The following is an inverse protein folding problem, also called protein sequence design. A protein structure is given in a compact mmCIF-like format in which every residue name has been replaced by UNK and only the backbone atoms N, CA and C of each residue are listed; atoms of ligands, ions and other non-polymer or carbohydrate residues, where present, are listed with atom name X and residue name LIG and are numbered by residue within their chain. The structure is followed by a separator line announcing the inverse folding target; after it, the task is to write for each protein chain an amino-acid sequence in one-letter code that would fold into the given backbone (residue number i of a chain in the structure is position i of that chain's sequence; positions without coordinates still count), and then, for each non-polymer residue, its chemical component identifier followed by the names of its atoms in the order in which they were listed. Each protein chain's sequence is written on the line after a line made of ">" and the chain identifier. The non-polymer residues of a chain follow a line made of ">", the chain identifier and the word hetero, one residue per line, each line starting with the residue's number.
data_IF_279454364094
#
_entry.id   IF_279454364094
#
_cell.length_a   1.000
_cell.length_b   1.000
_cell.length_c   1.000
_cell.angle_alpha   90.00
_cell.angle_beta   90.00
_cell.angle_gamma   90.00
#
_symmetry.space_group_name_H-M   'P 1'
#
loop_
_entity.id
_entity.type
_entity.pdbx_description
1 polymer ?
#
# COMPACT_ATOMS: atom_id res chain seq x y z
N UNK A 1 -30.91 -19.31 -13.51
CA UNK A 1 -30.46 -18.00 -14.19
C UNK A 1 -30.54 -16.70 -13.22
N UNK A 2 -32.00 -16.53 -12.25
CA UNK A 2 -31.99 -15.47 -11.34
C UNK A 2 -31.59 -15.83 -10.09
N UNK A 3 -30.63 -17.22 -9.65
CA UNK A 3 -29.88 -17.63 -8.47
C UNK A 3 -28.31 -17.41 -8.99
N UNK A 4 -27.99 -16.99 -10.31
CA UNK A 4 -26.34 -16.90 -10.36
C UNK A 4 -26.42 -15.79 -10.87
N UNK A 5 -27.43 -14.91 -11.65
CA UNK A 5 -26.74 -13.24 -11.37
C UNK A 5 -27.21 -12.71 -10.00
N UNK A 6 -28.16 -12.72 -9.05
CA UNK A 6 -28.34 -12.49 -7.75
C UNK A 6 -26.75 -13.21 -7.22
N UNK A 7 -26.46 -13.76 -7.26
CA UNK A 7 -25.09 -14.79 -6.43
C UNK A 7 -23.88 -13.65 -6.91
N UNK A 8 -23.57 -13.13 -8.11
CA UNK A 8 -22.66 -12.39 -8.57
C UNK A 8 -22.70 -10.67 -8.48
N UNK A 9 -24.25 -10.18 -7.86
CA UNK A 9 -24.03 -9.16 -7.29
C UNK A 9 -23.93 -8.79 -6.06
N UNK A 10 -24.33 -9.61 -5.26
CA UNK A 10 -24.20 -9.59 -4.12
C UNK A 10 -22.77 -10.06 -3.68
N UNK A 11 -21.92 -10.98 -4.32
CA UNK A 11 -20.46 -10.96 -4.21
C UNK A 11 -19.46 -9.51 -5.00
N UNK A 12 -20.03 -9.54 -5.43
CA UNK A 12 -19.59 -7.71 -6.23
C UNK A 12 -19.84 -6.57 -4.57
N UNK A 13 -20.96 -6.80 -4.29
CA UNK A 13 -21.44 -5.85 -3.33
C UNK A 13 -20.62 -6.13 -1.89
N UNK A 14 -19.97 -7.35 -1.41
CA UNK A 14 -19.71 -7.46 -0.79
C UNK A 14 -18.02 -7.38 -0.72
N UNK A 15 -17.73 -7.11 -2.04
CA UNK A 15 -16.32 -6.52 -1.93
C UNK A 15 -16.11 -5.44 -1.91
N UNK A 16 -17.33 -4.31 -2.55
CA UNK A 16 -17.35 -3.02 -1.96
C UNK A 16 -17.79 -2.53 -0.86
N UNK A 17 -18.42 -3.26 -0.19
CA UNK A 17 -18.50 -3.29 1.41
C UNK A 17 -17.34 -3.14 1.84
N UNK A 18 -16.34 -4.76 1.88
CA UNK A 18 -15.10 -4.36 2.22
C UNK A 18 -14.03 -3.84 2.17
N UNK A 19 -13.91 -2.98 0.23
CA UNK A 19 -13.68 -1.77 0.03
C UNK A 19 -13.75 -0.49 0.91
N UNK A 20 -14.68 -0.42 0.80
CA UNK A 20 -15.33 1.11 1.79
C UNK A 20 -15.33 0.93 3.03
N UNK A 21 -15.09 -0.15 3.64
CA UNK A 21 -14.61 -0.31 5.47
C UNK A 21 -13.34 -0.40 5.54
N UNK A 22 -12.50 -0.67 4.41
CA UNK A 22 -10.96 -1.28 4.65
C UNK A 22 -10.67 0.91 4.67
N UNK A 23 -11.23 1.26 3.69
CA UNK A 23 -10.58 2.77 3.49
C UNK A 23 -11.24 3.48 4.01
N UNK A 24 -12.32 3.69 4.93
CA UNK A 24 -13.31 4.34 5.84
C UNK A 24 -12.31 4.20 7.31
N UNK A 25 -11.68 2.87 7.60
CA UNK A 25 -11.30 2.97 8.75
C UNK A 25 -9.83 3.39 8.74
N UNK A 26 -9.38 3.28 7.74
CA UNK A 26 -7.68 3.64 7.33
C UNK A 26 -7.06 5.09 7.33
N UNK A 27 -8.84 5.49 6.52
CA UNK A 27 -8.77 7.50 6.66
C UNK A 27 -9.09 7.89 8.02
N UNK A 28 -9.90 7.20 9.21
CA UNK A 28 -10.31 7.45 10.38
C UNK A 28 -9.23 6.77 11.52
N UNK A 29 -8.17 6.45 11.22
CA UNK A 29 -7.03 5.45 11.90
C UNK A 29 -6.38 6.97 12.96
N UNK A 30 -6.21 6.93 14.36
CA UNK A 30 -5.66 8.34 14.58
C UNK A 30 -4.21 8.07 14.60
N UNK A 31 -3.41 6.98 14.76
CA UNK A 31 -2.30 6.58 14.25
C UNK A 31 -1.65 7.57 12.74
N UNK A 32 -2.55 6.51 11.90
CA UNK A 32 -2.50 7.43 10.45
C UNK A 32 -2.49 9.10 10.35
N UNK A 33 -3.55 9.30 11.01
CA UNK A 33 -3.69 10.76 11.04
C UNK A 33 -2.65 12.00 11.64
N UNK A 34 -1.99 11.03 12.54
CA UNK A 34 -0.76 11.82 13.31
C UNK A 34 0.00 11.48 12.34
N UNK A 35 0.59 10.58 11.60
CA UNK A 35 1.60 10.04 10.80
C UNK A 35 1.75 11.19 9.40
N UNK A 36 0.75 11.48 8.76
CA UNK A 36 0.23 12.31 8.01
C UNK A 36 -1.01 12.77 8.01
N UNK A 37 -1.05 13.82 8.53
CA UNK A 37 -2.10 14.88 8.88
C UNK A 37 -2.60 15.34 7.75
N UNK A 38 -1.68 15.71 6.70
CA UNK A 38 -2.69 16.36 5.14
C UNK A 38 -2.64 14.82 4.37
N UNK A 39 -2.78 13.97 4.80
CA UNK A 39 -3.28 12.99 3.83
C UNK A 39 -4.74 12.43 4.16
N UNK A 40 -4.19 12.07 5.67
CA UNK A 40 -5.72 11.12 5.88
C UNK A 40 -6.47 12.44 6.72
N UNK A 41 -7.78 12.17 6.76
CA UNK A 41 -9.30 13.00 7.44
C UNK A 41 -10.02 13.03 6.58
N UNK A 42 -10.04 12.66 5.19
CA UNK A 42 -11.12 13.15 4.57
C UNK A 42 -12.32 12.76 4.55
N UNK A 43 -12.63 11.47 5.63
CA UNK A 43 -13.73 11.64 6.46
C UNK A 43 -14.71 12.98 7.12
N UNK A 44 -15.72 13.40 6.95
CA UNK A 44 -16.23 14.39 7.64
C UNK A 44 -16.49 14.40 8.96
N UNK A 45 -17.14 14.92 9.92
CA UNK A 45 -17.31 14.76 11.15
C UNK A 45 -18.91 14.63 11.13
N UNK A 46 -19.43 14.92 10.67
CA UNK A 46 -20.98 15.27 10.73
C UNK A 46 -21.25 13.36 10.14
N UNK A 47 -22.19 13.34 10.65
CA UNK A 47 -22.90 11.74 10.72
C UNK A 47 -23.32 11.47 9.54
N UNK A 48 -24.62 12.16 8.89
CA UNK A 48 -25.12 11.99 7.94
C UNK A 48 -24.09 12.08 7.11
N UNK A 49 -23.24 13.30 6.40
CA UNK A 49 -21.95 13.04 5.97
C UNK A 49 -20.99 11.92 6.05
N UNK A 50 -20.76 11.31 7.17
CA UNK A 50 -20.05 10.25 6.94
C UNK A 50 -20.99 8.59 6.00
N UNK A 51 -22.46 8.65 6.70
CA UNK A 51 -23.13 7.76 5.92
C UNK A 51 -22.88 7.96 4.35
N UNK A 52 -23.40 9.07 3.93
CA UNK A 52 -23.48 9.43 2.74
C UNK A 52 -21.77 8.99 2.16
N UNK A 53 -20.93 9.03 2.60
CA UNK A 53 -19.45 9.11 2.06
C UNK A 53 -19.16 7.30 2.05
N UNK A 54 -19.68 6.96 2.54
CA UNK A 54 -19.23 5.50 3.11
C UNK A 54 -20.28 4.86 1.75
N UNK A 55 -21.39 5.07 1.84
CA UNK A 55 -22.55 4.79 0.58
C UNK A 55 -22.00 4.75 -0.72
N UNK A 56 -21.42 6.05 -0.89
CA UNK A 56 -20.65 6.68 -2.14
C UNK A 56 -19.73 5.66 -2.76
N UNK A 57 -18.55 5.59 -1.47
CA UNK A 57 -17.37 4.33 -1.92
C UNK A 57 -17.65 2.98 -2.20
N UNK A 58 -18.97 2.37 -1.38
CA UNK A 58 -19.34 1.21 -1.40
C UNK A 58 -19.88 1.07 -3.18
N UNK A 59 -20.85 2.05 -3.92
CA UNK A 59 -21.06 1.93 -4.77
C UNK A 59 -19.94 2.24 -5.84
N UNK A 60 -19.44 3.23 -5.94
CA UNK A 60 -18.25 3.63 -6.79
C UNK A 60 -17.47 2.13 -6.95
N UNK A 61 -16.96 1.48 -5.64
CA UNK A 61 -16.21 0.28 -5.95
C UNK A 61 -17.21 -0.97 -6.32
N UNK A 62 -18.23 -1.21 -5.97
CA UNK A 62 -18.87 -2.36 -6.59
C UNK A 62 -19.15 -2.10 -7.97
N UNK A 63 -19.31 -0.65 -8.85
CA UNK A 63 -19.91 -0.65 -9.82
C UNK A 63 -18.10 -0.69 -10.54
N UNK A 64 -17.90 -0.23 -10.35
CA UNK A 64 -16.09 -0.58 -11.20
C UNK A 64 -15.63 -1.52 -11.19
N UNK A 65 -15.97 -2.56 -9.64
CA UNK A 65 -15.72 -4.27 -10.11
C UNK A 65 -17.16 -4.43 -10.83
N UNK A 66 -17.54 -4.03 -11.55
CA UNK A 66 -18.69 -4.83 -12.11
C UNK A 66 -18.25 -4.70 -13.99
N UNK A 67 -18.12 -3.13 -13.98
CA UNK A 67 -17.59 -2.97 -15.29
C UNK A 67 -16.44 -3.34 -15.75
N UNK A 68 -15.37 -3.68 -14.54
CA UNK A 68 -14.16 -4.45 -15.07
C UNK A 68 -14.71 -5.74 -15.14
N UNK A 69 -15.16 -6.65 -14.33
CA UNK A 69 -15.56 -7.91 -14.70
C UNK A 69 -16.22 -8.32 -15.98
N UNK A 70 -17.07 -7.42 -16.50
CA UNK A 70 -17.81 -7.53 -17.77
C UNK A 70 -16.64 -6.87 -18.69
N UNK A 71 -16.08 -6.11 -18.69
CA UNK A 71 -14.90 -5.79 -19.57
C UNK A 71 -14.00 -7.04 -20.08
N UNK A 72 -13.50 -7.61 -19.08
CA UNK A 72 -12.58 -8.94 -18.94
C UNK A 72 -13.38 -10.01 -19.71
N UNK A 73 -14.72 -10.48 -19.17
CA UNK A 73 -15.94 -11.58 -19.72
C UNK A 73 -15.71 -11.47 -21.46
N UNK A 74 -16.22 -10.12 -21.53
CA UNK A 74 -16.47 -10.19 -23.37
C UNK A 74 -15.30 -10.02 -24.10
N UNK A 75 -14.12 -9.49 -23.51
CA UNK A 75 -12.82 -10.20 -24.49
C UNK A 75 -12.16 -11.36 -24.09
N UNK A 76 -12.51 -11.97 -23.09
CA UNK A 76 -12.76 -13.24 -22.75
C UNK A 76 -13.34 -14.51 -23.55
N UNK A 77 -14.74 -14.08 -24.09
CA UNK A 77 -15.57 -14.72 -25.40
C UNK A 77 -14.86 -14.63 -26.53
N UNK A 78 -14.26 -13.55 -26.69
CA UNK A 78 -13.62 -13.43 -28.54
C UNK A 78 -12.88 -14.55 -28.19
N UNK A 79 -11.76 -14.56 -27.03
CA UNK A 79 -11.00 -15.45 -26.82
C UNK A 79 -9.85 -14.98 -25.61
N UNK A 80 -9.00 -15.98 -25.35
CA UNK A 80 -7.77 -15.65 -23.79
C UNK A 80 -6.89 -15.00 -24.07
N UNK A 81 -6.57 -14.93 -25.76
CA UNK A 81 -5.43 -13.78 -26.17
C UNK A 81 -5.98 -12.37 -26.06
N UNK A 82 -7.09 -11.67 -26.07
CA UNK A 82 -7.88 -10.76 -25.65
C UNK A 82 -8.03 -10.02 -24.17
N UNK A 83 -8.44 -11.15 -23.48
CA UNK A 83 -7.88 -10.97 -22.30
C UNK A 83 -7.07 -10.62 -21.50
N UNK A 84 -6.04 -11.36 -21.99
CA UNK A 84 -4.66 -11.21 -21.48
C UNK A 84 -4.08 -10.14 -22.08
N UNK A 85 -4.33 -9.65 -23.20
CA UNK A 85 -3.74 -8.63 -23.81
C UNK A 85 -4.06 -7.59 -23.05
N UNK A 86 -5.19 -7.33 -23.08
CA UNK A 86 -6.09 -5.92 -22.60
C UNK A 86 -5.49 -5.77 -20.86
N UNK A 87 -5.27 -6.92 -19.98
CA UNK A 87 -5.05 -6.86 -18.76
C UNK A 87 -3.36 -6.80 -18.61
N UNK A 88 -2.72 -7.14 -19.56
CA UNK A 88 -1.16 -6.50 -20.42
C UNK A 88 -0.74 -5.50 -20.70
N UNK A 89 -2.06 -4.78 -21.17
CA UNK A 89 -1.93 -3.83 -21.52
C UNK A 89 -2.40 -2.75 -20.89
N UNK A 90 -3.00 -2.68 -20.26
CA UNK A 90 -3.55 -1.82 -19.12
C UNK A 90 -2.20 -1.80 -17.61
N UNK A 91 -1.47 -3.08 -17.44
CA UNK A 91 -0.80 -3.00 -16.26
C UNK A 91 0.95 -2.51 -16.80
N UNK A 92 0.79 -2.50 -18.05
CA UNK A 92 2.05 -2.62 -19.06
C UNK A 92 2.39 -0.76 -18.84
N UNK A 93 1.07 -0.34 -19.42
CA UNK A 93 0.80 0.95 -19.53
C UNK A 93 1.01 1.80 -18.07
N UNK A 94 0.12 0.67 -16.94
CA UNK A 94 1.14 1.74 -15.90
C UNK A 94 2.63 1.86 -15.56
N UNK A 95 2.83 0.81 -15.54
CA UNK A 95 4.61 0.45 -15.38
C UNK A 95 4.89 0.96 -16.12
N UNK A 96 5.35 1.57 -17.52
CA UNK A 96 5.64 2.91 -18.23
C UNK A 96 5.82 3.93 -17.72
N UNK A 97 4.36 4.11 -17.05
CA UNK A 97 4.10 5.63 -16.61
C UNK A 97 4.98 5.93 -15.20
N UNK A 98 4.66 4.67 -14.33
CA UNK A 98 5.84 4.73 -13.61
C UNK A 98 7.19 5.11 -13.63
N UNK A 99 7.67 4.02 -14.47
CA UNK A 99 9.06 4.30 -14.96
C UNK A 99 9.33 6.08 -15.41
N UNK A 100 8.59 5.95 -16.10
CA UNK A 100 8.89 7.59 -17.36
C UNK A 100 8.78 8.54 -15.75
N UNK A 101 7.97 8.33 -15.08
CA UNK A 101 8.22 9.37 -14.00
C UNK A 101 8.84 9.50 -12.74
N UNK A 102 9.68 8.47 -12.76
CA UNK A 102 11.03 7.90 -11.81
C UNK A 102 10.11 7.47 -10.62
N UNK A 103 8.90 7.00 -10.56
CA UNK A 103 8.51 6.47 -9.39
C UNK A 103 8.27 5.24 -9.33
N UNK A 104 9.16 4.24 -10.57
CA UNK A 104 9.01 2.76 -9.69
C UNK A 104 9.29 2.04 -8.76
N UNK A 105 10.37 2.86 -7.76
CA UNK A 105 10.99 2.10 -6.85
C UNK A 105 9.82 2.23 -5.81
N UNK A 106 9.55 0.90 -5.30
CA UNK A 106 9.47 0.50 -3.65
C UNK A 106 9.90 1.11 -2.54
N UNK A 107 8.79 1.40 -1.28
CA UNK A 107 9.38 2.38 -0.59
C UNK A 107 10.53 1.51 0.37
N UNK A 108 10.12 0.23 0.55
CA UNK A 108 10.48 -0.94 1.17
C UNK A 108 12.28 -0.82 1.22
N UNK A 109 12.98 -1.21 1.47
CA UNK A 109 14.50 -1.07 1.26
C UNK A 109 15.00 -3.25 1.53
N UNK A 110 15.09 -3.28 0.10
CA UNK A 110 15.04 -4.86 0.03
C UNK A 110 16.75 -4.81 -0.58
N UNK A 111 17.51 -3.77 -1.25
CA UNK A 111 18.83 -3.88 -1.96
C UNK A 111 19.19 -4.83 -2.72
N UNK A 112 20.19 -4.37 -3.23
CA UNK A 112 20.51 -5.34 -4.71
C UNK A 112 19.74 -5.09 -5.65
N UNK A 113 19.61 -6.51 -6.36
CA UNK A 113 19.17 -6.67 -7.29
C UNK A 113 17.80 -7.17 -7.01
N UNK A 114 17.11 -7.87 -5.82
CA UNK A 114 16.01 -7.99 -4.64
C UNK A 114 14.93 -6.86 -5.00
N UNK A 115 15.62 -5.71 -4.95
CA UNK A 115 14.80 -4.25 -4.93
C UNK A 115 14.09 -3.93 -6.19
N UNK A 116 14.34 -4.29 -7.28
CA UNK A 116 13.77 -4.17 -8.45
C UNK A 116 12.68 -5.17 -8.88
N UNK A 117 12.89 -6.55 -8.12
CA UNK A 117 11.60 -7.39 -8.11
C UNK A 117 10.65 -7.19 -7.24
N UNK A 118 10.91 -7.11 -6.13
CA UNK A 118 9.83 -6.70 -4.74
C UNK A 118 9.28 -5.23 -5.72
N UNK A 119 9.74 -4.07 -6.10
CA UNK A 119 9.21 -2.91 -6.07
C UNK A 119 7.94 -3.15 -8.04
N UNK A 120 8.95 -4.17 -8.41
CA UNK A 120 7.61 -4.68 -9.96
C UNK A 120 6.49 -5.16 -9.10
N UNK A 121 6.75 -6.60 -8.26
CA UNK A 121 5.93 -7.35 -7.67
C UNK A 121 4.91 -6.28 -6.99
N UNK A 122 5.09 -5.39 -5.81
CA UNK A 122 4.60 -4.61 -5.68
C UNK A 122 3.38 -3.49 -5.84
N UNK A 123 4.27 -3.09 -7.09
CA UNK A 123 3.53 -2.18 -8.07
C UNK A 123 2.39 -2.99 -8.96
N UNK A 124 2.29 -4.29 -9.29
CA UNK A 124 1.90 -5.04 -10.19
C UNK A 124 1.10 -5.74 -8.80
N UNK A 125 0.62 -5.74 -8.09
CA UNK A 125 0.02 -6.41 -6.88
C UNK A 125 -0.96 -5.18 -6.69
N UNK A 126 -0.05 -3.67 -5.90
CA UNK A 126 -1.19 -2.58 -5.75
C UNK A 126 -1.90 -2.59 -6.74
N UNK A 127 -1.53 -2.05 -8.29
CA UNK A 127 -2.50 -1.66 -9.43
C UNK A 127 -3.61 -3.14 -9.41
N UNK A 128 -3.13 -4.21 -9.52
CA UNK A 128 -4.09 -5.40 -9.64
C UNK A 128 -5.43 -5.07 -8.49
N UNK A 129 -4.68 -4.96 -7.24
CA UNK A 129 -6.18 -5.10 -6.28
C UNK A 129 -6.82 -3.36 -6.44
N UNK A 130 -6.18 -2.24 -6.63
CA UNK A 130 -6.66 -1.23 -6.95
C UNK A 130 -7.89 -1.40 -8.09
N UNK A 131 -7.88 -2.01 -8.91
CA UNK A 131 -8.47 -2.17 -10.09
C UNK A 131 -9.71 -3.08 -9.45
N UNK A 132 -9.72 -3.99 -8.94
CA UNK A 132 -10.68 -4.85 -8.72
C UNK A 132 -11.36 -4.10 -6.84
N UNK A 133 -11.10 -3.87 -6.40
CA UNK A 133 -11.46 -2.86 -5.08
C UNK A 133 -11.89 -1.61 -4.99
N UNK A 134 -11.27 -0.88 -5.84
CA UNK A 134 -11.57 0.81 -5.80
C UNK A 134 -10.78 1.50 -4.34
N UNK A 135 -10.21 0.83 -3.76
CA UNK A 135 -9.77 1.01 -2.50
C UNK A 135 -9.00 2.82 -2.40
N UNK A 136 -9.52 3.56 -1.83
CA UNK A 136 -9.47 4.92 -1.64
C UNK A 136 -8.29 5.17 -1.15
N UNK A 137 -7.93 4.58 -0.63
CA UNK A 137 -6.26 4.95 0.26
C UNK A 137 -5.08 4.33 -0.52
N UNK A 138 -5.15 4.05 -1.56
CA UNK A 138 -4.46 3.40 -2.45
C UNK A 138 -4.14 4.68 -3.41
N UNK A 139 -4.84 6.04 -3.58
CA UNK A 139 -4.18 7.32 -4.38
C UNK A 139 -3.16 7.56 -3.05
N UNK A 140 -2.93 7.56 -2.23
CA UNK A 140 -1.59 7.41 -1.40
C UNK A 140 -0.13 7.70 -2.30
N UNK A 141 0.47 8.84 -2.32
CA UNK A 141 2.05 8.78 -3.19
C UNK A 141 2.85 7.42 -3.65
N UNK A 142 2.85 6.62 -2.31
CA UNK A 142 3.68 5.91 -2.58
C UNK A 142 3.30 4.65 -3.41
N UNK A 143 1.78 4.67 -3.21
CA UNK A 143 0.91 3.64 -4.15
C UNK A 143 0.53 4.30 -5.54
N UNK A 144 -0.55 4.74 -5.92
CA UNK A 144 -0.90 4.56 -7.11
C UNK A 144 -0.23 6.36 -7.29
N UNK A 145 -0.86 7.07 -6.12
CA UNK A 145 -1.36 8.54 -6.20
C UNK A 145 -2.32 9.12 -6.66
N UNK A 146 -2.84 10.07 -6.32
CA UNK A 146 -3.70 10.68 -6.14
C UNK A 146 -4.46 10.66 -7.68
N UNK A 147 -3.70 11.55 -8.70
CA UNK A 147 -4.25 11.53 -10.06
C UNK A 147 -4.44 10.47 -10.96
N UNK A 148 -3.68 9.52 -10.74
CA UNK A 148 -3.12 8.14 -11.05
C UNK A 148 -4.44 6.76 -10.79
N UNK A 149 -4.76 6.92 -8.97
CA UNK A 149 -5.96 6.24 -8.69
C UNK A 149 -7.17 6.98 -9.47
N UNK A 150 -7.28 8.20 -9.66
CA UNK A 150 -8.76 8.78 -10.09
C UNK A 150 -8.43 8.31 -11.88
N UNK A 151 -7.20 8.00 -12.53
CA UNK A 151 -7.35 7.41 -13.87
C UNK A 151 -7.25 6.09 -14.23
N UNK A 152 -6.98 5.45 -12.74
CA UNK A 152 -7.08 4.16 -12.91
C UNK A 152 -8.53 3.62 -13.20
N UNK A 153 -9.67 4.29 -12.57
CA UNK A 153 -10.80 4.44 -12.01
C UNK A 153 -11.95 5.16 -13.52
N UNK A 154 -11.42 6.17 -13.95
CA UNK A 154 -11.87 6.79 -15.44
C UNK A 154 -11.51 5.84 -16.45
N UNK A 155 -9.93 5.01 -16.72
CA UNK A 155 -9.97 4.45 -17.64
C UNK A 155 -11.02 2.77 -17.47
N UNK A 156 -11.18 2.36 -16.37
CA UNK A 156 -12.42 1.36 -16.26
C UNK A 156 -13.70 1.65 -17.03
N UNK A 157 -14.09 2.52 -16.09
CA UNK A 157 -15.23 3.15 -17.33
C UNK A 157 -15.27 2.93 -18.74
N UNK A 158 -14.49 3.37 -19.05
CA UNK A 158 -13.95 3.95 -20.99
C UNK A 158 -13.51 2.40 -21.24
N UNK A 159 -13.28 1.33 -20.93
CA UNK A 159 -12.75 0.19 -21.23
C UNK A 159 -14.14 -0.79 -21.34
N UNK A 160 -15.12 -0.20 -20.73
CA UNK A 160 -16.38 -1.21 -20.93
C UNK A 160 -16.99 -1.18 -22.60
N UNK A 161 -17.21 0.07 -22.85
CA UNK A 161 -17.52 0.46 -24.55
C UNK A 161 -16.78 -0.24 -25.10
N UNK A 162 -15.49 0.19 -25.18
CA UNK A 162 -14.49 -0.34 -26.09
C UNK A 162 -14.38 -1.47 -26.13
N UNK A 163 -14.75 -3.04 -24.97
CA UNK A 163 -14.69 -3.76 -25.02
C UNK A 163 -15.91 -4.36 -25.84
N UNK A 164 -17.36 -3.79 -25.66
CA UNK A 164 -18.51 -4.26 -26.33
C UNK A 164 -17.88 -3.72 -27.65
N UNK A 165 -17.40 -2.91 -28.37
CA UNK A 165 -17.33 -2.63 -29.55
C UNK A 165 -16.47 -3.57 -30.18
N UNK A 166 -15.46 -3.64 -29.80
CA UNK A 166 -14.32 -5.08 -30.01
C UNK A 166 -15.02 -6.67 -30.06
N UNK A 167 -15.94 -6.86 -29.50
CA UNK A 167 -16.67 -7.66 -29.43
C UNK A 167 -17.75 -7.81 -30.58
N UNK A 168 -18.80 -7.06 -30.28
CA UNK A 168 -19.38 -6.47 -31.74
C UNK A 168 -19.04 -6.89 -33.18
N UNK A 169 -17.95 -5.95 -33.13
CA UNK A 169 -16.97 -6.14 -34.12
C UNK A 169 -16.32 -7.74 -35.14
N UNK A 170 -16.19 -8.69 -33.82
CA UNK A 170 -15.79 -9.93 -34.12
C UNK A 170 -16.91 -10.84 -34.15
N UNK A 171 -17.87 -10.80 -33.63
CA UNK A 171 -18.90 -11.97 -33.22
C UNK A 171 -20.09 -11.44 -33.41
N UNK A 172 -20.62 -10.31 -34.43
CA UNK A 172 -21.84 -9.84 -34.87
C UNK A 172 -22.58 -9.08 -33.62
N UNK A 173 -23.80 -8.59 -34.15
CA UNK A 173 -24.19 -7.59 -33.76
C UNK A 173 -25.50 -7.81 -32.44
N UNK A 174 -25.65 -8.93 -31.73
CA UNK A 174 -26.56 -9.66 -31.45
C UNK A 174 -26.67 -10.82 -30.74
N UNK A 175 -25.72 -10.67 -29.17
CA UNK A 175 -25.57 -12.08 -28.44
C UNK A 175 -25.80 -10.78 -27.02
N UNK A 176 -26.79 -11.96 -26.01
CA UNK A 176 -27.50 -11.60 -24.67
C UNK A 176 -26.36 -10.84 -24.33
N UNK A 177 -25.28 -11.24 -24.65
CA UNK A 177 -23.72 -10.46 -23.81
C UNK A 177 -23.75 -8.95 -24.02
N UNK A 178 -23.77 -8.71 -25.57
CA UNK A 178 -24.07 -7.24 -25.67
C UNK A 178 -25.20 -6.61 -25.10
N UNK A 179 -25.95 -7.16 -25.38
CA UNK A 179 -27.77 -6.68 -24.30
C UNK A 179 -27.08 -6.27 -22.53
N UNK A 180 -26.87 -7.34 -22.32
CA UNK A 180 -26.34 -6.93 -20.95
C UNK A 180 -25.14 -5.70 -20.07
N UNK A 181 -24.13 -6.01 -21.58
CA UNK A 181 -23.46 -5.14 -21.46
C UNK A 181 -23.73 -3.89 -21.39
N UNK A 182 -24.48 -3.34 -22.37
CA UNK A 182 -24.92 -1.69 -23.08
C UNK A 182 -26.03 -1.35 -21.68
N UNK A 183 -26.78 -2.81 -20.90
CA UNK A 183 -27.12 -1.77 -19.38
C UNK A 183 -26.37 -1.78 -18.48
N UNK A 184 -25.28 -2.23 -18.65
CA UNK A 184 -24.26 -1.90 -17.36
C UNK A 184 -23.67 -0.63 -17.24
N UNK A 185 -23.36 -0.42 -19.31
CA UNK A 185 -23.11 1.27 -20.12
C UNK A 185 -24.15 2.04 -18.68
N UNK A 186 -25.53 1.76 -19.60
CA UNK A 186 -26.71 2.73 -19.58
C UNK A 186 -26.65 3.19 -17.73
N UNK A 187 -26.89 2.25 -17.08
CA UNK A 187 -27.19 2.35 -15.80
C UNK A 187 -26.15 2.24 -14.77
N UNK A 188 -25.04 1.48 -15.05
CA UNK A 188 -23.72 0.99 -13.82
C UNK A 188 -23.09 2.07 -13.82
N UNK A 189 -22.74 2.98 -14.88
CA UNK A 189 -21.68 3.76 -15.36
C UNK A 189 -22.30 5.04 -14.78
N UNK A 190 -23.44 5.62 -15.19
CA UNK A 190 -24.29 6.80 -14.16
C UNK A 190 -24.10 7.17 -12.99
N UNK A 191 -24.70 5.44 -12.24
CA UNK A 191 -24.97 5.46 -10.84
C UNK A 191 -23.69 5.51 -10.48
N UNK A 192 -22.41 5.67 -10.81
CA UNK A 192 -20.82 5.42 -10.40
C UNK A 192 -20.22 6.92 -10.41
N UNK A 193 -20.65 7.32 -11.45
CA UNK A 193 -20.40 9.08 -11.60
C UNK A 193 -21.05 9.81 -10.66
N UNK A 194 -22.41 9.69 -11.02
CA UNK A 194 -23.21 10.22 -9.75
C UNK A 194 -22.85 9.85 -8.10
N UNK A 195 -22.59 8.87 -7.75
CA UNK A 195 -21.65 8.07 -6.38
C UNK A 195 -20.21 8.95 -6.72
N UNK A 196 -19.78 9.86 -7.45
CA UNK A 196 -18.31 10.35 -7.68
C UNK A 196 -18.52 11.97 -7.29
N UNK A 197 -19.47 12.46 -7.81
CA UNK A 197 -20.00 13.40 -7.50
C UNK A 197 -20.23 13.73 -5.83
N UNK A 198 -21.48 12.56 -5.17
CA UNK A 198 -21.87 12.85 -3.91
C UNK A 198 -20.23 12.97 -2.87
N UNK A 199 -19.41 12.22 -3.61
CA UNK A 199 -17.98 11.76 -2.66
C UNK A 199 -17.16 13.17 -2.59
N UNK A 200 -17.21 13.33 -4.17
CA UNK A 200 -16.20 14.61 -3.95
C UNK A 200 -16.99 16.12 -3.55
N UNK A 201 -18.00 15.70 -3.38
CA UNK A 201 -18.97 16.79 -2.92
C UNK A 201 -19.19 16.87 -1.08
N UNK A 202 -18.61 15.53 -0.97
CA UNK A 202 -19.08 15.31 0.87
C UNK A 202 -17.52 15.64 1.65
N UNK A 203 -16.60 14.94 0.69
CA UNK A 203 -15.64 14.93 1.21
C UNK A 203 -14.81 16.51 2.26
N UNK A 204 -13.93 16.03 3.10
CA UNK A 204 -13.25 17.37 3.85
C UNK A 204 -12.05 17.70 2.68
N UNK A 205 -12.50 19.51 2.42
CA UNK A 205 -12.21 19.85 1.14
C UNK A 205 -10.87 20.49 0.98
N UNK A 206 -10.58 20.69 2.60
CA UNK A 206 -8.72 20.61 2.61
C UNK A 206 -7.96 19.56 2.12
N UNK A 207 -8.60 18.30 1.87
CA UNK A 207 -7.91 16.86 1.54
C UNK A 207 -8.26 16.56 -0.22
N UNK A 208 -8.89 17.50 -0.82
CA UNK A 208 -9.54 17.63 -1.74
C UNK A 208 -8.65 17.07 -3.18
N UNK A 209 -7.55 18.42 -3.01
CA UNK A 209 -6.22 18.05 -3.24
C UNK A 209 -5.52 16.79 -3.52
N UNK A 210 -5.29 16.02 -3.07
CA UNK A 210 -4.88 14.81 -2.26
C UNK A 210 -5.24 13.65 -3.66
N UNK A 211 -6.64 14.58 -3.96
CA UNK A 211 -6.82 12.98 -5.33
C UNK A 211 -6.59 13.81 -6.63
N UNK A 212 -5.87 14.67 -6.77
CA UNK A 212 -5.36 15.32 -7.71
C UNK A 212 -4.27 15.13 -7.78
N UNK A 213 -3.09 15.33 -6.72
CA UNK A 213 -2.16 15.43 -6.62
C UNK A 213 -1.33 14.49 -8.03
N UNK A 214 -0.15 15.10 -8.31
CA UNK A 214 0.79 14.70 -9.24
C UNK A 214 1.92 14.35 -8.28
N UNK A 215 2.42 14.61 -7.10
CA UNK A 215 3.77 14.46 -6.26
C UNK A 215 3.59 12.63 -6.56
N UNK A 216 4.70 12.74 -6.62
CA UNK A 216 5.11 11.06 -6.43
C UNK A 216 5.74 10.59 -5.13
N UNK A 217 6.16 9.08 -5.04
CA UNK A 217 6.13 8.68 -3.37
C UNK A 217 7.61 9.66 -2.73
N UNK A 218 8.48 9.62 -4.25
CA UNK A 218 9.62 9.94 -3.52
C UNK A 218 9.71 11.68 -3.06
N UNK A 219 9.16 12.17 -3.99
CA UNK A 219 8.82 13.76 -3.38
C UNK A 219 7.89 13.87 -1.89
N UNK A 220 6.92 13.20 -1.96
CA UNK A 220 5.97 12.99 -0.45
C UNK A 220 7.24 12.62 0.65
N UNK A 221 7.67 11.27 0.55
CA UNK A 221 8.90 11.42 1.45
C UNK A 221 9.86 12.27 1.81
N UNK A 222 10.37 13.09 0.96
CA UNK A 222 11.31 14.08 0.84
C UNK A 222 10.32 15.19 1.07
N UNK A 223 9.68 15.83 1.24
CA UNK A 223 8.62 16.87 1.52
C UNK A 223 8.61 16.50 2.92
N UNK A 224 8.04 15.06 3.64
CA UNK A 224 7.58 14.70 4.77
C UNK A 224 9.02 15.50 5.90
N UNK A 225 10.08 15.21 4.94
CA UNK A 225 11.12 15.24 6.24
C UNK A 225 11.71 16.76 6.47
N UNK A 226 11.25 17.27 5.19
CA UNK A 226 11.74 18.73 4.86
C UNK A 226 10.89 19.66 5.69
N UNK A 227 9.44 19.32 5.57
CA UNK A 227 8.34 19.90 6.30
C UNK A 227 7.82 19.18 7.64
N UNK A 228 8.13 18.55 7.88
CA UNK A 228 7.45 17.55 8.69
C UNK A 228 8.36 17.95 10.56
N UNK A 229 6.80 17.96 11.10
CA UNK A 229 7.09 18.61 12.74
C UNK A 229 7.48 17.24 13.66
N UNK A 230 8.59 17.47 13.77
CA UNK A 230 9.33 16.88 15.13
C UNK A 230 10.60 15.55 14.20
N UNK A 231 11.41 15.22 15.14
CA UNK A 231 12.37 14.43 14.70
C UNK A 231 11.40 12.98 14.43
N UNK A 232 10.67 12.87 15.07
CA UNK A 232 9.51 11.26 14.37
C UNK A 232 9.08 11.34 13.03
N UNK A 233 8.46 12.41 12.63
CA UNK A 233 8.44 12.55 11.62
C UNK A 233 8.88 12.41 10.37
N UNK A 234 9.92 13.50 10.70
CA UNK A 234 11.34 13.01 9.49
C UNK A 234 12.27 11.50 9.84
N UNK A 235 11.84 11.06 10.96
CA UNK A 235 12.66 9.70 10.98
C UNK A 235 12.13 8.65 10.03
N UNK A 236 11.13 8.93 9.27
CA UNK A 236 9.92 8.21 8.30
C UNK A 236 10.84 7.77 7.20
N UNK A 237 11.80 8.89 6.74
CA UNK A 237 12.22 8.88 5.66
C UNK A 237 13.42 7.60 5.42
N UNK A 238 13.87 7.25 6.71
CA UNK A 238 14.97 6.34 7.32
C UNK A 238 14.58 5.02 6.64
N UNK A 239 13.28 4.79 7.17
CA UNK A 239 12.30 3.62 7.04
C UNK A 239 12.35 3.34 5.20
N UNK A 240 13.11 4.05 4.32
CA UNK A 240 13.10 4.50 3.01
C UNK A 240 13.93 3.94 2.23
N UNK A 241 13.91 3.62 1.03
CA UNK A 241 15.26 2.84 0.11
C UNK A 241 15.86 4.19 0.04
N UNK A 242 17.49 3.90 -0.31
CA UNK A 242 18.40 4.91 -0.99
C UNK A 242 17.76 5.99 -1.68
N UNK A 243 16.73 5.22 -3.58
CA UNK A 243 16.41 6.38 -3.68
C UNK A 243 15.61 7.00 -3.37
N UNK A 244 14.97 7.26 -2.16
CA UNK A 244 14.03 8.07 -1.66
C UNK A 244 15.25 9.26 -1.22
N UNK A 245 16.44 9.35 -0.26
CA UNK A 245 17.24 9.70 -0.22
C UNK A 245 18.32 10.72 -1.45
N UNK A 246 18.05 10.32 -2.12
CA UNK A 246 18.40 11.26 -3.86
C UNK A 246 18.41 12.50 -3.92
N UNK A 247 18.94 13.18 -3.38
CA UNK A 247 18.60 15.19 -3.55
C UNK A 247 18.63 15.38 -2.09
N UNK A 248 18.24 14.67 -0.72
CA UNK A 248 18.59 15.22 0.32
C UNK A 248 19.48 14.11 1.13
N UNK A 249 20.28 13.47 0.76
CA UNK A 249 20.86 13.01 1.70
C UNK A 249 22.17 13.51 2.63
N UNK A 250 22.66 14.58 2.24
CA UNK A 250 23.35 14.92 2.87
C UNK A 250 22.78 16.47 3.62
N UNK A 251 21.80 16.61 3.77
CA UNK A 251 20.82 17.09 4.93
C UNK A 251 20.20 15.97 5.58
N UNK A 252 20.13 14.82 5.24
CA UNK A 252 19.67 13.43 6.34
C UNK A 252 20.95 13.84 7.02
N UNK A 253 22.47 13.32 6.37
CA UNK A 253 23.51 13.35 7.21
C UNK A 253 23.60 14.51 8.57
N UNK A 254 23.59 15.54 7.88
CA UNK A 254 23.93 16.35 9.03
C UNK A 254 22.34 16.65 9.76
N UNK A 255 21.42 16.44 9.69
CA UNK A 255 20.08 15.87 10.52
C UNK A 255 20.43 15.42 11.64
N UNK A 256 20.86 13.63 11.31
CA UNK A 256 21.43 12.74 12.60
C UNK A 256 22.74 13.07 13.11
N UNK A 257 23.44 13.93 12.38
CA UNK A 257 25.13 14.33 12.93
C UNK A 257 24.78 15.68 14.54
N UNK A 258 24.03 16.23 14.04
CA UNK A 258 23.57 17.61 14.80
C UNK A 258 22.36 16.97 16.08
N UNK A 259 21.39 16.17 15.57
CA UNK A 259 20.39 15.35 16.50
C UNK A 259 21.26 14.57 17.52
N UNK A 260 22.06 13.93 16.71
CA UNK A 260 22.34 11.95 17.55
C UNK A 260 23.04 12.83 19.09
N UNK A 261 23.80 13.49 19.37
CA UNK A 261 24.29 13.97 20.95
C UNK A 261 23.05 14.14 21.88
N UNK A 262 21.99 15.05 21.61
CA UNK A 262 20.50 14.89 22.14
C UNK A 262 19.52 13.48 22.44
N UNK A 263 19.38 12.36 21.22
CA UNK A 263 18.95 11.54 21.09
C UNK A 263 19.72 11.10 22.37
N UNK A 264 20.78 11.00 22.32
CA UNK A 264 21.87 9.64 23.16
C UNK A 264 21.31 10.55 24.67
N UNK A 265 21.04 11.62 25.35
CA UNK A 265 20.75 11.61 26.54
C UNK A 265 18.98 11.36 26.71
N UNK A 266 18.36 11.87 25.78
CA UNK A 266 17.08 11.71 26.26
C UNK A 266 16.32 10.52 25.47
N UNK A 267 16.84 9.66 24.47
CA UNK A 267 16.25 8.57 24.68
C UNK A 267 14.56 8.45 23.92
N UNK A 268 14.32 9.31 22.88
CA UNK A 268 13.09 9.57 22.28
C UNK A 268 12.43 8.46 22.09
N UNK A 269 11.09 7.93 22.97
CA UNK A 269 10.37 7.04 22.49
C UNK A 269 9.99 6.19 20.91
N UNK A 270 10.27 7.04 19.88
CA UNK A 270 10.40 6.99 18.32
C UNK A 270 11.63 6.55 18.03
N UNK A 271 12.63 6.38 18.87
CA UNK A 271 14.13 5.90 17.93
C UNK A 271 14.09 4.66 18.73
N UNK A 272 13.68 3.74 18.61
CA UNK A 272 13.58 2.90 18.58
C UNK A 272 15.30 1.52 18.82
N UNK A 273 15.52 0.57 19.08
CA UNK A 273 16.31 -0.18 18.18
C UNK A 273 16.54 -0.65 17.04
N UNK A 274 15.18 -0.78 16.92
CA UNK A 274 14.95 -1.00 15.32
C UNK A 274 15.10 -0.26 14.31
N UNK A 275 15.11 1.29 14.97
CA UNK A 275 14.41 2.72 13.95
C UNK A 275 16.50 3.23 13.89
N UNK A 276 17.02 2.70 15.30
CA UNK A 276 18.74 2.55 15.04
C UNK A 276 19.22 2.05 14.06
N UNK A 277 19.11 0.95 13.88
CA UNK A 277 19.10 -0.12 12.95
C UNK A 277 18.82 0.33 11.54
N UNK A 278 18.35 0.96 11.04
CA UNK A 278 17.73 1.60 9.85
C UNK A 278 18.92 2.81 9.30
N UNK A 279 19.36 3.45 10.71
CA UNK A 279 20.22 4.58 10.18
C UNK A 279 21.65 4.19 9.91
N UNK A 280 22.17 4.28 8.85
CA UNK A 280 23.45 3.76 8.35
C UNK A 280 24.76 4.00 9.21
N UNK A 281 25.56 3.70 9.85
CA UNK A 281 27.03 3.32 11.00
C UNK A 281 27.47 4.53 10.48
N UNK A 282 28.11 4.84 9.16
CA UNK A 282 28.44 6.07 8.51
C UNK A 282 28.38 7.41 8.93
N UNK A 283 26.71 7.37 9.43
CA UNK A 283 26.18 8.94 9.77
C UNK A 283 26.17 8.93 11.20
N UNK A 284 26.60 8.30 12.11
CA UNK A 284 26.81 8.16 13.38
C UNK A 284 28.22 9.05 13.63
N UNK A 285 28.03 10.21 14.36
CA UNK A 285 29.31 10.93 14.44
C UNK A 285 29.97 10.53 15.68
N UNK A 286 29.78 9.75 16.53
CA UNK A 286 30.85 9.53 17.70
C UNK A 286 31.39 8.15 17.55
N UNK A 287 32.88 8.08 17.43
CA UNK A 287 33.56 6.72 16.92
C UNK A 287 33.00 5.56 18.33
N UNK A 288 32.59 6.31 19.73
CA UNK A 288 31.99 5.41 20.59
C UNK A 288 30.83 4.84 20.15
N UNK A 289 29.69 5.45 19.49
CA UNK A 289 27.87 5.48 19.21
C UNK A 289 28.29 4.40 17.90
N UNK A 290 29.35 4.71 16.92
CA UNK A 290 29.81 3.39 15.50
C UNK A 290 29.99 2.20 16.19
N UNK A 291 31.00 1.94 16.78
CA UNK A 291 31.20 0.64 17.63
C UNK A 291 30.29 -0.02 18.38
N UNK A 292 29.45 0.65 19.43
CA UNK A 292 28.27 0.06 19.87
C UNK A 292 27.14 -0.21 18.81
N UNK A 293 26.95 0.60 18.17
CA UNK A 293 26.21 -0.09 17.46
C UNK A 293 26.43 -1.08 15.90
N UNK A 294 27.99 -1.32 15.70
CA UNK A 294 28.06 -2.11 15.29
C UNK A 294 28.27 -3.77 15.68
N UNK A 295 28.53 -3.87 17.03
CA UNK A 295 28.44 -4.72 17.86
C UNK A 295 27.63 -4.99 18.02
N UNK A 296 26.69 -4.86 18.46
CA UNK A 296 24.84 -4.28 18.25
C UNK A 296 24.24 -5.24 17.33
N UNK A 297 24.62 -4.66 16.27
CA UNK A 297 24.56 -5.35 14.81
C UNK A 297 25.04 -6.72 14.79
N UNK A 298 26.31 -6.99 14.64
CA UNK A 298 27.01 -8.14 15.33
C UNK A 298 26.05 -9.15 15.87
N UNK A 299 25.77 -8.37 16.95
CA UNK A 299 25.05 -9.56 18.08
C UNK A 299 23.88 -10.15 17.43
N UNK A 300 23.36 -9.40 16.74
CA UNK A 300 21.37 -9.73 16.79
C UNK A 300 21.95 -10.72 15.15
N UNK A 301 22.49 -10.40 14.35
CA UNK A 301 22.88 -11.34 13.09
C UNK A 301 23.04 -12.40 13.88
N UNK A 302 23.89 -12.68 15.05
CA UNK A 302 24.39 -14.38 15.28
C UNK A 302 23.50 -14.73 15.74
N UNK A 303 22.86 -13.63 16.57
CA UNK A 303 21.42 -14.40 17.46
C UNK A 303 20.39 -15.02 16.45
N UNK A 304 20.29 -14.24 15.48
CA UNK A 304 19.24 -14.42 13.94
C UNK A 304 20.02 -15.83 13.66
N UNK A 305 20.93 -16.10 12.98
CA UNK A 305 21.67 -17.56 12.52
C UNK A 305 21.49 -18.42 13.25
N UNK A 306 21.76 -18.39 14.77
CA UNK A 306 21.78 -19.66 15.61
C UNK A 306 20.70 -19.51 16.18
N UNK A 307 19.36 -19.20 15.59
CA UNK A 307 17.83 -19.71 16.23
C UNK A 307 17.58 -20.00 14.70
N UNK A 308 18.07 -19.69 13.49
CA UNK A 308 17.55 -20.50 12.38
C UNK A 308 18.53 -22.11 12.57
N UNK A 309 19.60 -21.95 12.72
CA UNK A 309 20.56 -23.18 13.03
C UNK A 309 19.62 -24.14 13.93
N UNK A 310 19.41 -23.77 15.01
CA UNK A 310 19.02 -24.59 16.45
C UNK A 310 16.83 -24.96 15.53
N UNK A 311 16.22 -24.50 15.03
CA UNK A 311 15.42 -24.64 14.13
C UNK A 311 15.24 -25.78 13.37
N UNK A 312 16.52 -25.69 12.50
CA UNK A 312 16.82 -26.20 11.54
C UNK A 312 17.17 -28.02 11.94
N UNK A 313 18.25 -27.90 13.47
CA UNK A 313 18.67 -28.61 14.22
C UNK A 313 17.37 -29.67 14.66
N UNK A 314 16.08 -29.01 15.64
CA UNK A 314 14.88 -29.71 15.70
C UNK A 314 14.10 -30.49 14.89
N UNK A 315 14.56 -29.61 13.59
CA UNK A 315 13.64 -30.36 12.56
C UNK A 315 14.66 -31.40 12.32
N UNK A 316 15.66 -31.74 12.21
CA UNK A 316 16.72 -32.80 11.93
C UNK A 316 16.91 -34.23 12.85
N UNK A 317 16.62 -33.57 14.40
CA UNK A 317 17.01 -34.50 14.99
C UNK A 317 15.79 -34.08 16.51
N UNK A 318 14.90 -34.46 16.42
CA UNK A 318 13.91 -34.23 17.39
C UNK A 318 14.02 -35.07 18.86
N UNK A 319 14.93 -35.60 19.00
CA UNK A 319 15.41 -36.69 20.17
C UNK A 319 16.13 -36.40 21.23
N UNK A 320 16.88 -35.17 20.52
CA UNK A 320 18.47 -34.68 21.41
C UNK A 320 17.83 -32.83 21.87
N UNK A 321 16.71 -32.85 22.46
CA UNK A 321 16.68 -31.64 23.46
C UNK A 321 17.68 -31.70 25.02
N UNK A 322 18.81 -31.77 25.07
CA UNK A 322 19.12 -31.64 26.19
C UNK A 322 18.76 -30.45 26.89
N UNK A 323 18.03 -30.31 27.95
CA UNK A 323 17.84 -28.66 29.15
C UNK A 323 19.04 -28.47 29.81
N UNK A 324 19.17 -27.11 29.43
CA UNK A 324 20.63 -26.67 29.92
C UNK A 324 19.34 -26.29 31.15
N UNK A 325 19.47 -27.09 32.54
CA UNK A 325 19.30 -26.45 33.39
C UNK A 325 20.79 -25.73 34.42
N UNK A 326 20.20 -24.72 34.59
CA UNK A 326 21.15 -23.87 35.55
C UNK A 326 21.71 -24.69 36.70
N UNK A 327 22.76 -24.58 37.44
CA UNK A 327 23.14 -25.15 38.33
C UNK A 327 23.60 -24.17 39.23
N UNK A 328 23.20 -24.22 40.82
CA UNK A 328 23.70 -23.47 42.12
C UNK A 328 22.27 -22.53 42.35
N UNK A 329 21.59 -23.47 43.89
CA UNK A 329 21.29 -23.00 45.12
C UNK A 329 20.78 -24.07 45.95
N UNK A 330 22.17 -25.01 46.64
CA UNK A 330 22.00 -25.45 47.43
C UNK A 330 21.82 -25.00 49.31
N UNK A 331 20.70 -25.03 49.92
CA UNK A 331 20.35 -24.67 51.18
C UNK A 331 20.05 -25.89 52.12
N UNK A 332 20.71 -26.34 52.77
CA UNK A 332 20.67 -27.64 53.25
C UNK A 332 19.96 -27.27 54.52
N UNK A 333 19.12 -28.53 54.98
CA UNK A 333 18.72 -28.46 56.53
C UNK A 333 18.07 -27.64 57.51
N UNK A 334 16.99 -28.42 58.36
CA UNK A 334 16.92 -29.40 59.06
C UNK A 334 15.77 -29.08 60.18
N UNK A 335 15.18 -29.99 60.25
CA UNK A 335 14.50 -30.71 61.12
C UNK A 335 13.79 -29.57 61.91
N UNK A 336 12.49 -29.48 62.30
CA UNK A 336 11.38 -29.95 63.45
C UNK A 336 9.88 -29.47 63.07
#
# INVERSE_FOLDING_TARGET
>A
GVSSSLSVAVSAFTVGFASASISYDWDTDPEKRQAVPGFYGFVPAAAMKRALLFASMLVISTGILIIRCMSIVLLGLIGRRWAFGFIGADLGLYLIVKVLRGDFWYWAPTGGFEEIFVSALSRILTKTVTDFTSLVFLRHPQELGGLGWLLSLAFTMVYLPVAIEIYEWKNGMESIADNLAWKVVWFVIPTVLVSFAVFFCIIEKKFLGTFFSLQTGKKFAQDLFKKGVGDAAKAAILKKTRHYWVGIEDDIKLWVRENWGKWEKERPEWLTEAKKAEIPIEWIPTCKGRNRETVRRASLRRGSVLKTMAGKLNKVTPELSISITDPGYESSSSDD
#
